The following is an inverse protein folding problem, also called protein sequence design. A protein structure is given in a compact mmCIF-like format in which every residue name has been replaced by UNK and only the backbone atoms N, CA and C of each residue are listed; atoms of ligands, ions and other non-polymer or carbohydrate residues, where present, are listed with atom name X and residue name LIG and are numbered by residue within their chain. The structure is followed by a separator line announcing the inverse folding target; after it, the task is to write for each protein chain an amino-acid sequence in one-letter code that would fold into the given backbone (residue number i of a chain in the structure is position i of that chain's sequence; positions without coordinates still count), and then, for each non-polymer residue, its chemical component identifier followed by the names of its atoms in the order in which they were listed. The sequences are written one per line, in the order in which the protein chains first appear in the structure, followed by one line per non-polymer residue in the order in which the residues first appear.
data_IF_449882925240
#
_entry.id   IF_449882925240
#
_cell.length_a   1.000
_cell.length_b   1.000
_cell.length_c   1.000
_cell.angle_alpha   90.00
_cell.angle_beta   90.00
_cell.angle_gamma   90.00
#
_symmetry.space_group_name_H-M   'P 1'
#
loop_
_entity.id
_entity.type
_entity.pdbx_description
1 polymer ?
#
# COMPACT_ATOMS: atom_id res chain seq x y z
N UNK A 1 -27.62 4.98 1.95
CA UNK A 1 -26.06 4.16 2.45
C UNK A 1 -25.33 5.10 2.76
N UNK A 2 -24.37 5.54 3.44
CA UNK A 2 -22.93 6.13 3.13
C UNK A 2 -21.99 5.36 2.96
N UNK A 3 -21.47 5.16 1.82
CA UNK A 3 -20.21 4.47 1.04
C UNK A 3 -18.91 4.04 2.34
N UNK A 4 -18.56 3.20 2.71
CA UNK A 4 -17.28 2.83 3.67
C UNK A 4 -16.44 3.36 3.35
N UNK A 5 -16.04 4.57 4.50
CA UNK A 5 -14.71 4.89 4.37
C UNK A 5 -13.61 4.44 3.87
N UNK A 6 -13.09 3.02 3.72
CA UNK A 6 -12.41 2.46 3.80
C UNK A 6 -11.49 2.41 2.52
N UNK A 7 -10.09 3.05 2.51
CA UNK A 7 -9.22 2.60 1.44
C UNK A 7 -8.54 1.66 1.48
N UNK A 8 -8.26 1.17 -0.12
CA UNK A 8 -7.49 0.08 -0.12
C UNK A 8 -6.71 0.16 -1.43
N UNK A 9 -5.55 -0.28 -1.70
CA UNK A 9 -4.56 -0.57 -2.32
C UNK A 9 -3.96 -1.70 -2.65
N UNK A 10 -3.55 -1.72 -4.06
CA UNK A 10 -3.42 -3.05 -4.60
C UNK A 10 -1.61 -2.58 -5.39
N UNK A 11 -0.57 -2.92 -4.97
CA UNK A 11 0.76 -2.73 -5.78
C UNK A 11 1.56 -3.36 -6.07
N UNK A 12 1.72 -3.57 -7.26
CA UNK A 12 2.43 -4.25 -8.38
C UNK A 12 3.88 -3.99 -8.03
N UNK A 13 4.91 -4.84 -7.69
CA UNK A 13 5.98 -4.74 -8.01
C UNK A 13 7.12 -5.87 -8.72
N UNK A 14 8.03 -5.10 -8.51
CA UNK A 14 9.27 -6.50 -9.06
C UNK A 14 10.76 -6.08 -8.17
N UNK A 15 10.75 -7.10 -7.89
CA UNK A 15 11.44 -7.01 -6.94
C UNK A 15 13.19 -7.86 -7.25
N UNK A 16 14.31 -7.16 -6.77
CA UNK A 16 15.53 -7.26 -7.66
C UNK A 16 16.51 -7.88 -6.87
N UNK A 17 16.28 -8.02 -5.11
CA UNK A 17 16.89 -8.13 -4.09
C UNK A 17 15.90 -9.08 -3.09
N UNK A 18 15.91 -9.93 -3.24
CA UNK A 18 14.65 -10.77 -2.40
C UNK A 18 15.22 -10.82 -1.00
N UNK A 19 16.45 -11.46 -0.65
CA UNK A 19 17.23 -10.98 0.85
C UNK A 19 16.75 -9.81 1.44
N UNK A 20 17.28 -8.97 0.85
CA UNK A 20 17.23 -7.17 1.61
C UNK A 20 15.61 -7.15 1.62
N UNK A 21 14.99 -7.67 1.05
CA UNK A 21 13.73 -6.63 0.69
C UNK A 21 12.90 -7.78 1.53
N UNK A 22 12.81 -8.80 1.78
CA UNK A 22 12.27 -9.66 2.90
C UNK A 22 12.46 -9.13 4.34
N UNK A 23 13.66 -8.95 4.74
CA UNK A 23 14.62 -8.58 5.72
C UNK A 23 13.41 -6.64 5.83
N UNK A 24 13.32 -6.08 4.88
CA UNK A 24 13.32 -4.45 4.71
C UNK A 24 11.72 -4.76 5.39
N UNK A 25 10.84 -5.57 4.18
CA UNK A 25 9.61 -5.89 4.49
C UNK A 25 8.88 -6.43 5.77
N UNK A 26 9.70 -7.07 6.35
CA UNK A 26 9.27 -7.60 7.62
C UNK A 26 9.42 -6.47 8.89
N UNK A 27 10.38 -5.33 8.66
CA UNK A 27 10.33 -4.11 9.49
C UNK A 27 8.82 -3.55 9.47
N UNK A 28 8.88 -3.23 8.00
CA UNK A 28 7.79 -2.30 7.46
C UNK A 28 6.52 -2.97 8.14
N UNK A 29 6.26 -3.92 8.32
CA UNK A 29 5.12 -4.97 9.01
C UNK A 29 4.92 -4.60 10.15
N UNK A 30 6.45 -4.88 11.17
CA UNK A 30 6.26 -4.53 12.21
C UNK A 30 5.46 -3.05 12.93
N UNK A 31 6.55 -2.28 12.19
CA UNK A 31 6.01 -0.56 12.52
C UNK A 31 4.25 -0.55 12.35
N UNK A 32 3.88 -1.12 10.69
CA UNK A 32 2.86 -0.69 10.45
C UNK A 32 1.54 -1.37 11.54
N UNK A 33 2.05 -2.67 11.82
CA UNK A 33 1.17 -3.18 12.63
C UNK A 33 0.62 -2.07 14.30
N UNK A 34 1.03 -1.70 14.30
CA UNK A 34 1.08 -0.16 15.59
C UNK A 34 0.11 1.04 15.12
N UNK A 35 -0.49 0.85 14.04
CA UNK A 35 -0.74 1.88 13.00
C UNK A 35 -2.23 1.66 13.33
N UNK A 36 -3.45 2.66 14.48
CA UNK A 36 -4.60 2.05 14.59
C UNK A 36 -5.36 1.96 13.12
N UNK A 37 -5.17 2.76 12.38
CA UNK A 37 -5.95 3.02 11.00
C UNK A 37 -5.19 1.93 10.01
N UNK A 38 -4.68 1.38 10.25
CA UNK A 38 -4.13 0.34 9.24
C UNK A 38 -4.73 -1.03 9.27
N UNK A 39 -5.51 -1.69 8.17
CA UNK A 39 -6.37 -2.81 8.41
C UNK A 39 -5.68 -3.72 7.67
N UNK A 40 -4.76 -3.63 6.78
CA UNK A 40 -4.32 -5.13 6.12
C UNK A 40 -3.21 -4.24 5.82
N UNK A 41 -2.37 -4.73 5.43
CA UNK A 41 -0.67 -4.34 5.28
C UNK A 41 0.20 -5.99 4.79
N UNK A 42 -0.32 -6.23 4.11
CA UNK A 42 0.09 -7.96 3.64
C UNK A 42 0.46 -8.06 1.95
N UNK A 43 2.04 -8.74 2.18
CA UNK A 43 2.70 -8.49 0.98
C UNK A 43 2.57 -10.10 0.67
N UNK A 44 2.67 -10.31 -0.64
CA UNK A 44 2.88 -11.50 -1.08
C UNK A 44 4.23 -11.24 -2.54
N UNK A 45 5.24 -12.32 -2.22
CA UNK A 45 6.05 -13.20 -3.23
C UNK A 45 6.23 -14.15 -4.08
N UNK A 46 6.13 -14.19 -5.12
CA UNK A 46 6.91 -15.30 -5.99
C UNK A 46 8.69 -15.30 -6.36
N UNK A 47 9.34 -15.74 -5.49
CA UNK A 47 10.29 -16.09 -5.46
C UNK A 47 11.27 -16.86 -6.84
N UNK A 48 10.56 -17.26 -7.94
CA UNK A 48 11.26 -17.20 -8.96
C UNK A 48 11.05 -16.44 -9.85
N UNK A 49 10.18 -15.83 -9.55
CA UNK A 49 9.62 -14.86 -10.65
C UNK A 49 10.43 -12.81 -10.16
N UNK A 50 10.62 -13.22 -8.78
CA UNK A 50 10.77 -11.96 -8.16
C UNK A 50 9.44 -10.77 -8.35
N UNK A 51 8.13 -11.33 -8.81
CA UNK A 51 6.74 -10.96 -8.57
C UNK A 51 6.33 -10.67 -7.21
N UNK A 52 5.96 -9.75 -6.81
CA UNK A 52 5.61 -9.29 -5.72
C UNK A 52 4.10 -8.12 -5.33
N UNK A 53 3.46 -8.42 -4.25
CA UNK A 53 1.51 -7.47 -4.35
C UNK A 53 2.51 -6.98 -2.92
N UNK A 54 1.84 -5.80 -2.48
CA UNK A 54 1.51 -5.80 -1.67
C UNK A 54 -0.22 -5.36 -1.82
N UNK A 55 -1.14 -5.87 -0.87
CA UNK A 55 -2.10 -5.36 -0.42
C UNK A 55 -2.62 -4.75 1.07
N UNK A 56 -3.06 -3.64 0.39
CA UNK A 56 -3.06 -2.28 1.81
C UNK A 56 -4.80 -2.33 2.02
N UNK A 57 -4.83 -1.94 3.07
CA UNK A 57 -6.25 -1.32 3.64
C UNK A 57 -5.90 -0.86 4.54
N UNK A 58 -6.96 0.62 4.87
CA UNK A 58 -6.92 1.67 5.81
C UNK A 58 -8.39 1.84 6.11
N UNK A 59 -8.68 2.61 7.06
CA UNK A 59 -9.88 2.57 7.91
C UNK A 59 -10.26 3.96 7.55
N UNK A 60 -9.73 4.70 7.13
CA UNK A 60 -9.92 6.42 6.29
C UNK A 60 -8.84 6.47 5.50
N UNK A 61 -9.13 8.07 4.66
CA UNK A 61 -7.81 8.79 3.83
C UNK A 61 -6.85 8.84 5.42
N UNK A 62 -7.56 9.89 6.38
CA UNK A 62 -7.09 10.49 7.25
C UNK A 62 -5.65 9.15 7.70
N UNK A 63 -6.82 7.74 8.31
CA UNK A 63 -5.40 6.46 8.26
C UNK A 63 -4.25 6.79 7.34
N UNK A 64 -4.56 6.27 5.67
CA UNK A 64 -3.57 6.54 4.68
C UNK A 64 -2.64 7.69 4.98
N UNK A 65 -3.06 8.28 5.41
CA UNK A 65 -1.81 10.15 5.36
C UNK A 65 -1.13 9.70 6.31
N UNK A 66 -1.74 8.87 7.82
CA UNK A 66 -0.66 9.02 8.83
C UNK A 66 -0.22 7.09 8.67
N UNK A 67 0.01 6.71 7.61
CA UNK A 67 0.63 5.99 7.05
C UNK A 67 1.85 6.38 6.61
N UNK A 68 1.47 7.39 5.95
CA UNK A 68 2.78 8.07 4.51
C UNK A 68 3.50 8.55 5.67
N UNK A 69 3.19 9.33 6.59
CA UNK A 69 4.03 9.96 7.05
C UNK A 69 4.58 9.54 8.53
N UNK A 70 4.20 7.88 8.69
CA UNK A 70 5.02 7.02 9.72
C UNK A 70 7.05 6.98 9.39
N UNK A 71 7.01 5.68 10.38
CA UNK A 71 8.35 4.93 9.74
C UNK A 71 8.56 3.91 8.35
N UNK A 72 7.47 3.35 8.00
CA UNK A 72 7.86 3.04 6.61
C UNK A 72 8.42 3.85 5.57
N UNK A 73 8.10 5.26 5.75
CA UNK A 73 8.48 5.94 4.32
C UNK A 73 10.04 6.36 5.24
N UNK A 74 9.84 6.91 6.20
CA UNK A 74 10.76 8.16 6.99
C UNK A 74 11.82 7.00 6.85
N UNK A 75 11.94 6.11 7.57
CA UNK A 75 12.91 5.15 8.07
C UNK A 75 12.93 4.16 7.05
N UNK A 76 12.81 3.38 6.17
CA UNK A 76 12.41 2.15 5.45
C UNK A 76 12.39 2.43 4.31
N UNK A 77 11.72 3.17 3.56
CA UNK A 77 11.59 3.78 2.56
C UNK A 77 12.79 3.87 1.14
N UNK A 78 13.58 4.39 1.14
CA UNK A 78 15.01 4.82 0.71
C UNK A 78 15.29 3.10 0.64
N UNK A 79 15.62 2.62 1.39
CA UNK A 79 15.94 1.25 1.40
C UNK A 79 15.18 0.11 1.00
N UNK A 80 14.00 0.41 0.72
CA UNK A 80 12.84 -0.74 0.46
C UNK A 80 13.20 -0.08 -1.11
N UNK A 81 13.39 0.79 -1.81
CA UNK A 81 13.24 1.18 -3.02
C UNK A 81 14.68 0.97 -3.94
N UNK A 82 15.70 0.82 -3.11
CA UNK A 82 16.69 -0.25 -3.66
C UNK A 82 16.42 -1.62 -3.75
N UNK A 83 15.76 -2.09 -3.61
CA UNK A 83 15.11 -3.93 -3.48
C UNK A 83 14.07 -4.08 -4.99
N UNK A 84 13.52 -3.23 -5.23
CA UNK A 84 12.25 -3.23 -5.60
C UNK A 84 11.96 -2.23 -7.01
N UNK A 85 11.16 -2.36 -7.42
CA UNK A 85 10.95 -1.24 -8.51
C UNK A 85 9.10 -1.40 -8.08
N UNK A 86 8.18 -0.26 -8.02
CA UNK A 86 6.98 0.12 -8.21
C UNK A 86 6.68 0.09 -9.37
N UNK A 87 5.72 -0.95 -9.96
CA UNK A 87 5.32 -0.78 -11.19
C UNK A 87 3.81 -0.37 -11.53
N UNK A 88 2.63 -0.94 -10.48
CA UNK A 88 1.71 -0.18 -10.66
C UNK A 88 0.77 0.08 -9.42
N UNK A 89 0.02 0.86 -8.91
CA UNK A 89 -0.76 1.01 -8.04
C UNK A 89 -2.27 0.87 -8.69
N UNK A 90 -3.16 0.01 -8.01
CA UNK A 90 -4.14 0.25 -8.31
C UNK A 90 -5.05 0.82 -6.68
N UNK A 91 -5.88 1.97 -6.53
CA UNK A 91 -6.55 2.27 -5.72
C UNK A 91 -7.92 2.29 -5.69
N UNK A 92 -8.96 2.08 -4.78
CA UNK A 92 -10.10 1.71 -3.99
C UNK A 92 -10.89 2.32 -3.42
N UNK A 93 -11.96 2.88 -3.57
CA UNK A 93 -12.81 3.58 -2.46
C UNK A 93 -12.79 5.49 -2.73
N UNK A 94 -13.29 6.16 -1.62
CA UNK A 94 -13.39 7.40 -1.78
C UNK A 94 -11.89 8.25 -1.13
N UNK A 95 -11.04 8.25 -2.43
CA UNK A 95 -9.78 8.41 -2.11
C UNK A 95 -9.30 9.85 -1.56
N UNK A 96 -10.74 10.85 -2.31
CA UNK A 96 -10.77 12.28 -1.84
C UNK A 96 -9.33 12.90 -2.77
N UNK A 97 -8.65 13.86 -2.03
CA UNK A 97 -7.21 14.58 -2.68
C UNK A 97 -6.09 13.33 -2.88
N UNK A 98 -6.28 12.64 -2.10
CA UNK A 98 -5.27 11.45 -2.33
C UNK A 98 -4.36 11.23 -4.03
N UNK A 99 -5.47 11.11 -4.74
CA UNK A 99 -5.84 10.86 -6.08
C UNK A 99 -5.15 12.73 -6.81
N UNK A 100 -4.26 12.99 -6.62
CA UNK A 100 -3.55 14.28 -6.51
C UNK A 100 -2.64 14.31 -7.98
N UNK A 101 -2.04 14.89 -8.01
CA UNK A 101 -0.75 15.42 -9.02
C UNK A 101 0.33 14.74 -8.53
N UNK A 102 0.33 14.43 -7.14
CA UNK A 102 2.34 14.02 -7.15
C UNK A 102 2.24 12.64 -6.69
N UNK A 103 1.62 11.72 -7.56
CA UNK A 103 1.95 10.07 -7.63
C UNK A 103 3.39 9.84 -8.09
N UNK A 104 3.68 9.28 -7.68
CA UNK A 104 4.98 8.51 -7.65
C UNK A 104 5.46 7.41 -8.66
N UNK A 105 4.46 6.97 -8.70
CA UNK A 105 4.71 5.87 -10.13
C UNK A 105 3.29 5.24 -10.22
N UNK A 106 3.15 5.17 -11.71
CA UNK A 106 1.64 4.68 -12.18
C UNK A 106 0.51 4.05 -11.46
N UNK A 107 -0.33 4.91 -11.74
CA UNK A 107 -1.80 4.56 -10.58
C UNK A 107 -2.86 4.48 -11.34
N UNK A 108 -3.83 3.61 -10.76
CA UNK A 108 -4.99 3.44 -11.27
C UNK A 108 -6.00 3.80 -9.71
N UNK A 109 -7.25 5.34 -10.19
CA UNK A 109 -8.35 5.11 -9.46
C UNK A 109 -9.50 4.69 -9.35
N UNK A 110 -9.94 4.03 -8.75
CA UNK A 110 -11.33 3.74 -9.31
C UNK A 110 -12.83 3.98 -8.50
N UNK A 111 -12.19 4.74 -7.49
CA UNK A 111 -13.13 5.18 -6.68
C UNK A 111 -14.16 4.52 -6.01
N UNK A 112 -15.27 4.96 -5.67
CA UNK A 112 -16.24 3.56 -4.62
C UNK A 112 -16.69 2.82 -5.46
N UNK A 113 -16.85 1.83 -4.85
CA UNK A 113 -17.68 0.60 -5.79
C UNK A 113 -19.31 0.92 -6.16
N UNK A 114 -19.32 0.65 -7.68
CA UNK A 114 -20.91 0.78 -8.02
C UNK A 114 -21.57 -0.55 -7.32
N UNK A 115 -21.17 -1.48 -6.81
CA UNK A 115 -21.75 -2.75 -6.37
C UNK A 115 -21.27 -3.18 -5.24
N UNK A 116 -21.72 -3.48 -4.28
CA UNK A 116 -20.73 -4.09 -2.81
C UNK A 116 -22.10 -4.57 -2.10
N UNK A 117 -21.50 -5.83 -1.74
CA UNK A 117 -21.65 -6.43 -0.20
C UNK A 117 -22.33 -5.69 0.62
N UNK A 118 -23.19 -5.48 0.90
CA UNK A 118 -23.84 -4.86 2.45
C UNK A 118 -22.96 -5.43 3.95
N UNK A 119 -22.47 -4.59 4.77
CA UNK A 119 -21.22 -5.00 5.52
C UNK A 119 -21.87 -3.70 6.46
#
# INVERSE_FOLDING_TARGET
MQPSPVIRFVIQIQVHDIERFTAIVARCVEVSSAEPGTLHYDWYLDEATGAARLVEAYSSVDAVLAHARGPVFTEFGVQLLETCAFVHMDAFGDTGTLAGPAQLWPSTYWGVPFAELPG
#
